data_IF_454131461553
#
_entry.id   IF_454131461553
#
_cell.length_a   1.000
_cell.length_b   1.000
_cell.length_c   1.000
_cell.angle_alpha   90.00
_cell.angle_beta   90.00
_cell.angle_gamma   90.00
#
_symmetry.space_group_name_H-M   'P 1'
#
loop_
_entity.id
_entity.type
_entity.pdbx_description
1 polymer ?
#
# COMPACT_ATOMS: atom_id res chain seq x y z
N UNK A 1 -13.89 -24.96 13.45
CA UNK A 1 -14.52 -26.29 13.46
C UNK A 1 -13.67 -26.76 14.32
N UNK A 2 -13.06 -27.18 15.99
CA UNK A 2 -12.20 -28.28 16.04
C UNK A 2 -13.23 -29.07 17.52
N UNK A 3 -13.19 -29.85 16.92
CA UNK A 3 -14.15 -31.13 18.26
C UNK A 3 -13.24 -31.13 19.25
N UNK A 4 -13.27 -31.20 20.56
CA UNK A 4 -13.01 -31.74 21.65
C UNK A 4 -13.41 -33.30 21.94
N UNK A 5 -12.55 -34.04 22.36
CA UNK A 5 -13.34 -35.78 23.01
C UNK A 5 -13.67 -35.81 24.28
N UNK A 6 -14.28 -36.23 24.10
CA UNK A 6 -15.25 -36.71 25.47
C UNK A 6 -14.79 -37.75 26.32
N UNK A 7 -14.34 -37.77 27.60
CA UNK A 7 -14.17 -39.12 28.39
C UNK A 7 -13.25 -40.26 28.08
N UNK A 8 -12.74 -40.70 28.47
CA UNK A 8 -12.28 -41.68 29.66
C UNK A 8 -11.67 -41.62 31.19
N UNK A 9 -12.46 -42.15 32.31
CA UNK A 9 -12.38 -42.21 33.81
C UNK A 9 -10.73 -42.84 33.97
N UNK A 10 -10.11 -42.13 34.25
CA UNK A 10 -9.18 -42.93 35.69
C UNK A 10 -8.98 -42.35 37.02
N UNK A 11 -8.94 -42.45 37.93
CA UNK A 11 -8.23 -42.52 39.05
C UNK A 11 -8.08 -40.69 39.90
N UNK A 12 -8.05 -40.77 41.10
CA UNK A 12 -7.56 -39.91 41.86
C UNK A 12 -6.14 -39.35 42.18
N UNK A 13 -5.91 -38.80 41.62
CA UNK A 13 -4.95 -37.92 42.16
C UNK A 13 -4.44 -36.44 42.48
N UNK A 14 -4.57 -35.74 43.59
CA UNK A 14 -4.25 -35.04 43.88
C UNK A 14 -3.11 -34.00 43.28
N UNK A 15 -3.51 -32.54 43.21
CA UNK A 15 -2.99 -31.80 42.05
C UNK A 15 -2.39 -31.59 40.74
N UNK A 16 -4.45 -31.12 40.84
CA UNK A 16 -5.00 -30.26 39.51
C UNK A 16 -3.89 -29.04 39.34
N UNK A 17 -3.25 -28.83 37.94
CA UNK A 17 -2.70 -27.63 38.17
C UNK A 17 -3.55 -26.21 37.75
N UNK A 18 -3.87 -25.14 38.53
CA UNK A 18 -4.81 -24.07 37.89
C UNK A 18 -5.16 -24.13 37.00
N UNK A 19 -6.22 -24.54 36.20
CA UNK A 19 -6.58 -23.97 34.69
C UNK A 19 -6.44 -22.22 34.60
N UNK A 20 -4.97 -22.45 33.71
CA UNK A 20 -5.06 -20.84 33.29
C UNK A 20 -6.42 -20.60 32.92
N UNK A 21 -7.29 -19.57 33.56
CA UNK A 21 -8.09 -18.89 32.96
C UNK A 21 -7.27 -17.99 31.45
N UNK A 22 -7.86 -18.61 31.11
CA UNK A 22 -7.29 -18.46 29.49
C UNK A 22 -8.75 -16.96 28.59
N UNK A 23 -8.51 -16.02 29.82
CA UNK A 23 -9.37 -15.00 29.49
C UNK A 23 -9.21 -14.42 28.03
N UNK A 24 -9.78 -14.84 27.29
CA UNK A 24 -9.20 -13.83 25.87
C UNK A 24 -9.37 -12.20 26.04
N UNK A 25 -8.21 -11.37 26.45
CA UNK A 25 -8.77 -10.24 26.29
C UNK A 25 -9.47 -9.87 24.79
N UNK A 26 -10.92 -9.66 24.91
CA UNK A 26 -10.97 -8.58 23.42
C UNK A 26 -10.27 -6.96 23.33
N UNK A 27 -9.52 -6.95 22.65
CA UNK A 27 -8.81 -5.61 22.60
C UNK A 27 -9.96 -5.03 21.73
N UNK A 28 -10.27 -3.69 22.32
CA UNK A 28 -11.10 -2.99 21.62
C UNK A 28 -10.14 -2.02 20.55
N UNK A 29 -11.13 -2.13 19.34
CA UNK A 29 -10.18 -1.34 18.13
C UNK A 29 -11.37 -0.07 18.27
N UNK A 30 -10.69 1.21 18.12
CA UNK A 30 -11.12 2.10 18.00
C UNK A 30 -11.12 2.42 16.40
N UNK A 31 -12.11 1.98 15.53
CA UNK A 31 -12.45 1.83 14.06
C UNK A 31 -12.60 3.44 13.49
N UNK A 32 -13.17 4.89 14.41
CA UNK A 32 -12.69 6.02 13.89
C UNK A 32 -11.31 6.48 13.23
N UNK A 33 -10.74 5.67 14.59
CA UNK A 33 -9.11 5.93 14.10
C UNK A 33 -8.36 5.45 12.97
N UNK A 34 -9.02 4.04 12.90
CA UNK A 34 -8.59 2.82 12.15
C UNK A 34 -8.99 3.63 10.85
N UNK A 35 -10.10 4.05 10.05
CA UNK A 35 -10.90 5.01 9.23
C UNK A 35 -9.92 6.26 9.01
N UNK A 36 -9.66 6.69 9.59
CA UNK A 36 -9.54 7.78 9.75
C UNK A 36 -7.84 7.93 9.24
N UNK A 37 -6.75 6.85 9.76
CA UNK A 37 -5.50 7.16 9.34
C UNK A 37 -5.55 6.26 8.09
N UNK A 38 -6.19 5.17 7.92
CA UNK A 38 -6.68 4.44 6.23
C UNK A 38 -6.82 5.78 5.42
N UNK A 39 -7.74 6.48 5.65
CA UNK A 39 -8.22 7.99 4.56
C UNK A 39 -6.50 8.43 4.21
N UNK A 40 -5.73 8.72 5.56
CA UNK A 40 -5.01 9.78 5.76
C UNK A 40 -3.55 9.28 4.80
N UNK A 41 -3.67 8.22 5.05
CA UNK A 41 -2.37 7.21 4.19
C UNK A 41 -2.73 7.15 3.09
N UNK A 42 -3.86 6.95 2.66
CA UNK A 42 -4.12 6.57 1.27
C UNK A 42 -4.51 7.95 0.05
N UNK A 43 -4.20 8.88 0.92
CA UNK A 43 -4.18 10.51 0.26
C UNK A 43 -2.76 10.66 0.32
N UNK A 44 -1.71 10.44 0.85
CA UNK A 44 -0.66 10.89 0.43
C UNK A 44 0.15 10.06 -0.40
N UNK A 45 0.55 10.37 -2.15
CA UNK A 45 1.27 9.85 -2.72
C UNK A 45 2.12 9.17 -2.74
N UNK A 46 2.76 7.94 -2.78
CA UNK A 46 3.85 7.34 -2.39
C UNK A 46 4.16 6.10 -3.45
N UNK A 47 3.85 6.49 -4.61
CA UNK A 47 4.78 5.44 -5.49
C UNK A 47 6.39 5.16 -5.31
N UNK A 48 6.66 3.72 -5.37
CA UNK A 48 7.91 2.89 -4.79
C UNK A 48 9.27 4.17 -5.47
N UNK A 49 10.14 4.49 -4.79
CA UNK A 49 11.00 5.48 -4.83
C UNK A 49 10.40 7.08 -4.49
N UNK A 50 9.27 7.48 -4.27
CA UNK A 50 8.47 8.49 -4.18
C UNK A 50 8.07 8.52 -2.62
N UNK A 51 8.57 8.03 -1.30
CA UNK A 51 8.03 7.79 -0.25
C UNK A 51 8.38 8.52 1.10
N UNK A 52 9.17 9.42 0.47
CA UNK A 52 9.62 10.39 1.81
C UNK A 52 8.08 11.41 2.61
N UNK A 53 6.92 11.39 2.14
CA UNK A 53 6.14 12.06 2.49
C UNK A 53 5.47 10.94 3.32
N UNK A 54 5.26 9.89 3.52
CA UNK A 54 4.20 8.72 3.42
C UNK A 54 5.14 8.05 4.69
N UNK A 55 6.36 8.30 4.76
CA UNK A 55 7.33 8.18 6.01
C UNK A 55 7.11 8.92 6.75
N UNK A 56 7.70 9.77 6.97
CA UNK A 56 7.54 11.17 7.16
C UNK A 56 6.12 11.31 8.38
N UNK A 57 4.91 11.07 7.85
CA UNK A 57 3.69 11.27 8.03
C UNK A 57 3.43 9.85 9.13
N UNK A 58 4.30 8.92 8.91
CA UNK A 58 3.88 7.56 9.79
C UNK A 58 4.79 7.71 11.04
N UNK A 59 6.06 8.14 10.79
CA UNK A 59 6.41 8.61 11.95
C UNK A 59 6.14 9.44 12.66
N UNK A 60 5.93 10.70 12.08
CA UNK A 60 4.83 11.60 12.74
C UNK A 60 3.75 11.05 13.70
N UNK A 61 3.10 10.55 13.53
CA UNK A 61 2.37 8.92 13.83
C UNK A 61 2.65 8.40 15.12
N UNK A 62 3.37 7.96 14.72
CA UNK A 62 4.54 6.88 15.79
C UNK A 62 5.12 7.98 17.11
N UNK A 63 5.58 9.19 17.14
CA UNK A 63 5.69 9.77 17.78
C UNK A 63 4.59 10.55 19.03
N UNK A 64 3.28 10.80 18.10
CA UNK A 64 2.04 11.30 18.43
C UNK A 64 2.00 9.52 19.17
N UNK A 65 1.97 8.71 19.23
CA UNK A 65 1.41 7.33 19.89
C UNK A 65 2.69 7.34 21.09
N UNK A 66 3.85 7.83 21.28
CA UNK A 66 4.73 7.52 22.23
C UNK A 66 5.25 6.47 21.99
N UNK A 67 6.00 5.94 20.46
CA UNK A 67 6.17 4.42 19.95
C UNK A 67 7.88 5.16 19.54
N UNK A 68 8.69 4.86 20.25
CA UNK A 68 10.61 4.79 19.11
C UNK A 68 10.29 4.10 18.14
N UNK A 69 10.91 4.39 17.26
CA UNK A 69 11.04 4.38 16.13
C UNK A 69 12.60 4.72 15.89
N UNK A 70 13.02 4.07 14.35
CA UNK A 70 14.26 4.20 13.46
C UNK A 70 14.08 4.09 11.84
N UNK A 71 14.54 5.27 11.09
CA UNK A 71 14.26 5.10 9.84
C UNK A 71 15.46 4.44 9.30
N UNK A 72 15.38 3.24 8.39
CA UNK A 72 16.66 2.85 7.84
C UNK A 72 16.73 3.32 6.93
N UNK A 73 18.38 2.94 6.56
CA UNK A 73 18.93 3.91 5.08
C UNK A 73 18.09 3.64 4.25
N UNK A 74 17.20 2.85 3.96
CA UNK A 74 16.69 2.37 2.60
C UNK A 74 15.23 2.79 3.05
N UNK A 75 15.14 4.07 3.74
CA UNK A 75 13.80 3.95 4.68
C UNK A 75 12.62 3.76 5.04
N UNK A 76 12.92 2.11 5.49
CA UNK A 76 12.06 1.80 6.25
C UNK A 76 12.14 2.12 7.63
N UNK A 77 10.91 2.17 8.37
CA UNK A 77 10.41 2.43 9.61
C UNK A 77 10.62 1.28 10.68
N UNK A 78 11.46 1.28 11.08
CA UNK A 78 11.69 0.08 12.42
C UNK A 78 10.94 0.40 14.05
N UNK A 79 9.73 -0.17 14.53
CA UNK A 79 9.51 0.43 15.87
C UNK A 79 9.56 -1.59 16.57
N UNK A 80 9.48 -1.11 17.79
CA UNK A 80 9.84 -2.29 18.73
C UNK A 80 9.46 -1.89 20.00
N UNK A 81 7.76 -2.44 20.43
CA UNK A 81 7.19 -2.90 21.27
C UNK A 81 7.38 -3.62 22.12
N UNK A 82 7.52 -3.14 23.23
CA UNK A 82 8.29 -4.56 24.79
C UNK A 82 6.93 -4.72 25.04
N UNK A 83 6.89 -6.52 24.89
CA UNK A 83 6.38 -7.04 25.43
C UNK A 83 6.41 -7.53 26.50
N UNK A 84 5.44 -8.37 27.38
CA UNK A 84 5.55 -9.20 28.99
C UNK A 84 6.75 -10.24 28.64
N UNK A 85 6.42 -10.90 27.86
CA UNK A 85 7.69 -11.73 27.32
C UNK A 85 8.57 -11.15 26.16
N UNK A 86 9.80 -11.90 26.62
CA UNK A 86 10.49 -10.98 25.62
C UNK A 86 10.74 -12.13 24.27
N UNK A 87 10.59 -13.62 24.30
CA UNK A 87 10.81 -14.65 23.30
C UNK A 87 9.38 -15.02 23.48
N UNK A 88 8.56 -16.12 22.27
CA UNK A 88 9.28 -15.73 21.44
C UNK A 88 8.37 -14.32 20.84
N UNK A 89 9.34 -13.55 19.98
CA UNK A 89 9.46 -12.22 19.36
C UNK A 89 8.10 -12.67 18.20
N UNK A 90 7.65 -11.30 17.87
CA UNK A 90 6.18 -11.40 16.78
C UNK A 90 6.94 -10.51 16.30
N UNK A 91 6.87 -10.65 14.74
CA UNK A 91 7.02 -8.85 13.89
C UNK A 91 5.63 -9.15 13.34
N UNK A 92 5.65 -7.58 12.67
CA UNK A 92 4.54 -7.56 11.81
C UNK A 92 4.78 -6.76 11.07
N UNK A 93 4.60 -6.84 10.05
CA UNK A 93 5.48 -6.05 8.52
C UNK A 93 4.54 -5.73 7.72
N UNK A 94 4.55 -4.32 6.92
CA UNK A 94 3.88 -3.84 6.10
C UNK A 94 4.14 -2.85 5.34
N UNK A 95 3.84 -2.40 4.08
CA UNK A 95 4.48 -1.79 3.27
C UNK A 95 3.41 -0.09 2.90
N UNK A 96 4.06 0.45 2.60
CA UNK A 96 4.16 2.09 2.60
C UNK A 96 3.63 2.39 1.22
N UNK A 97 4.62 2.01 0.34
CA UNK A 97 4.57 2.50 -0.91
C UNK A 97 3.56 1.62 -1.68
N UNK A 98 3.03 2.57 -2.96
CA UNK A 98 1.53 2.48 -3.81
C UNK A 98 2.33 2.01 -4.96
N UNK A 99 1.53 1.90 -6.06
CA UNK A 99 1.64 1.57 -7.20
C UNK A 99 1.83 2.47 -8.12
N UNK A 100 2.16 2.77 -9.11
CA UNK A 100 2.35 4.28 -10.39
C UNK A 100 3.12 4.19 -11.24
N UNK A 101 3.62 5.05 -12.45
CA UNK A 101 4.08 4.90 -13.44
C UNK A 101 5.53 6.00 -13.27
N UNK A 102 6.86 5.99 -13.63
CA UNK A 102 7.70 6.50 -14.00
C UNK A 102 7.94 6.81 -15.68
N UNK A 103 7.62 8.29 -15.63
CA UNK A 103 8.26 8.93 -16.88
C UNK A 103 9.25 8.37 -17.68
N UNK A 104 9.31 7.90 -18.61
CA UNK A 104 10.91 7.13 -19.35
C UNK A 104 11.28 8.50 -20.19
N UNK A 105 10.05 9.33 -21.15
CA UNK A 105 10.56 10.27 -22.13
C UNK A 105 9.46 11.32 -22.36
N UNK A 106 9.99 12.26 -22.59
CA UNK A 106 9.09 13.61 -23.10
C UNK A 106 9.11 13.33 -24.51
N UNK A 107 7.73 12.85 -25.38
CA UNK A 107 7.69 12.87 -26.15
C UNK A 107 7.60 14.11 -27.40
N UNK A 108 7.68 14.27 -28.72
CA UNK A 108 8.05 15.34 -29.28
C UNK A 108 6.39 16.13 -29.72
N UNK A 109 5.33 15.97 -29.43
CA UNK A 109 4.24 16.18 -29.18
C UNK A 109 3.47 16.56 -27.76
N UNK A 110 4.71 16.51 -26.61
CA UNK A 110 4.63 17.10 -25.79
C UNK A 110 3.52 15.74 -24.01
N UNK A 111 3.41 14.68 -25.09
CA UNK A 111 2.93 13.50 -24.41
C UNK A 111 4.21 12.70 -23.58
N UNK A 112 3.80 12.16 -22.13
CA UNK A 112 4.82 11.64 -21.87
C UNK A 112 4.27 10.00 -21.95
N UNK A 113 5.60 9.01 -22.17
CA UNK A 113 6.12 7.84 -22.52
C UNK A 113 6.64 7.30 -20.73
N UNK A 114 5.97 6.49 -20.98
CA UNK A 114 5.93 5.69 -19.24
C UNK A 114 6.32 4.62 -18.85
N UNK A 115 6.63 4.27 -17.95
CA UNK A 115 6.67 2.46 -17.38
C UNK A 115 6.04 2.32 -16.29
N UNK A 116 5.63 1.37 -16.13
CA UNK A 116 4.64 1.14 -14.30
C UNK A 116 6.37 0.79 -13.27
N UNK A 117 5.53 1.47 -12.43
CA UNK A 117 6.64 1.22 -10.93
C UNK A 117 5.25 0.09 -10.06
N UNK A 118 5.89 -0.94 -9.77
CA UNK A 118 5.40 -2.11 -9.08
C UNK A 118 4.51 -3.17 -10.07
N UNK A 119 3.37 -4.54 -9.72
CA UNK A 119 3.33 -5.04 -10.31
C UNK A 119 1.56 -5.09 -10.70
N UNK A 120 1.62 -4.24 -12.04
CA UNK A 120 0.03 -3.89 -12.45
C UNK A 120 -0.06 -3.67 -13.67
N UNK A 121 -1.11 -4.21 -14.60
CA UNK A 121 -1.60 -4.01 -15.98
C UNK A 121 -1.57 -2.84 -16.18
N UNK A 122 -1.33 -2.43 -17.47
CA UNK A 122 -1.76 -0.94 -18.26
C UNK A 122 -3.37 -1.11 -18.48
N UNK A 123 -4.31 -1.95 -18.90
CA UNK A 123 -5.45 -2.29 -18.21
C UNK A 123 -6.13 -1.71 -17.71
N UNK A 124 -5.21 -1.52 -16.22
CA UNK A 124 -6.43 -0.80 -15.35
C UNK A 124 -5.92 1.07 -15.04
N UNK A 125 -4.51 1.05 -15.66
CA UNK A 125 -4.31 2.79 -16.42
C UNK A 125 -5.03 3.22 -16.87
N UNK A 126 -5.13 2.90 -17.91
CA UNK A 126 -6.09 3.13 -19.82
C UNK A 126 -6.99 3.90 -18.90
N UNK A 127 -7.32 5.60 -19.40
CA UNK A 127 -8.42 5.98 -18.80
C UNK A 127 -8.08 6.90 -17.38
N UNK A 128 -7.40 6.48 -16.63
CA UNK A 128 -7.04 6.73 -15.59
C UNK A 128 -6.27 8.48 -15.32
N UNK A 129 -7.08 9.24 -14.30
CA UNK A 129 -6.10 10.78 -14.20
C UNK A 129 -5.04 10.01 -13.09
N UNK A 130 -4.07 10.71 -13.27
CA UNK A 130 -2.90 10.41 -12.91
C UNK A 130 -2.50 12.24 -12.29
N UNK A 131 -1.55 12.37 -11.23
CA UNK A 131 -0.88 13.46 -11.04
C UNK A 131 0.56 12.70 -10.74
N UNK A 132 1.46 13.93 -11.98
CA UNK A 132 2.67 14.00 -12.44
C UNK A 132 3.91 14.42 -11.67
N UNK A 133 4.62 14.24 -10.76
CA UNK A 133 5.29 15.21 -10.14
C UNK A 133 6.58 15.15 -10.96
N UNK A 134 7.03 16.78 -10.38
CA UNK A 134 8.07 17.16 -10.87
C UNK A 134 8.80 17.62 -9.92
N UNK A 135 10.04 18.23 -9.76
CA UNK A 135 11.04 19.57 -9.27
C UNK A 135 10.19 20.29 -8.42
N UNK A 136 9.49 20.70 -9.58
CA UNK A 136 8.75 22.25 -9.98
C UNK A 136 7.66 22.39 -9.36
N UNK A 137 6.60 21.20 -9.26
CA UNK A 137 5.55 21.05 -8.37
C UNK A 137 4.86 19.90 -9.50
N UNK A 138 3.88 19.45 -9.24
CA UNK A 138 2.55 18.58 -9.73
C UNK A 138 1.55 19.31 -10.69
N UNK A 139 1.53 18.39 -11.62
CA UNK A 139 0.08 18.20 -12.87
C UNK A 139 -0.68 17.68 -12.82
N UNK A 140 -1.75 17.54 -13.22
CA UNK A 140 -2.64 16.43 -13.87
C UNK A 140 -2.53 16.38 -15.71
N UNK A 141 -3.33 15.06 -15.34
CA UNK A 141 -2.52 14.04 -16.76
C UNK A 141 -3.67 13.20 -16.87
N UNK A 142 -3.60 12.48 -17.85
CA UNK A 142 -4.46 11.39 -18.42
C UNK A 142 -4.02 10.65 -18.96
N UNK A 143 -4.00 8.97 -18.62
CA UNK A 143 -3.07 8.07 -19.16
C UNK A 143 -4.36 7.37 -20.30
N UNK A 144 -3.95 7.74 -21.51
CA UNK A 144 -4.40 7.40 -23.15
C UNK A 144 -3.85 5.91 -23.37
N UNK A 145 -4.80 4.90 -24.39
CA UNK A 145 -4.00 4.81 -25.30
C UNK A 145 -3.87 5.19 -25.83
N UNK A 146 -2.12 4.57 -27.01
CA UNK A 146 -1.66 5.41 -27.73
C UNK A 146 -2.52 5.73 -29.26
N UNK A 147 -3.73 4.96 -29.68
CA UNK A 147 -4.99 4.89 -30.30
C UNK A 147 -6.19 5.14 -29.41
N UNK A 148 -6.58 6.05 -29.67
CA UNK A 148 -7.33 6.61 -28.04
C UNK A 148 -8.72 7.32 -29.03
N UNK A 149 -8.63 7.45 -30.88
CA UNK A 149 -9.87 8.10 -31.09
C UNK A 149 -10.30 7.53 -32.60
N UNK A 150 -11.35 6.71 -31.81
CA UNK A 150 -11.91 5.78 -32.96
C UNK A 150 -12.20 6.74 -34.49
N UNK A 151 -12.67 8.19 -34.49
CA UNK A 151 -12.53 9.32 -35.94
C UNK A 151 -11.07 8.81 -36.12
N UNK A 152 -10.14 8.71 -35.68
CA UNK A 152 -8.66 9.06 -36.25
C UNK A 152 -8.40 7.25 -36.94
N UNK A 153 -8.63 6.47 -36.07
CA UNK A 153 -7.68 5.15 -35.84
C UNK A 153 -8.83 3.81 -36.16
N UNK A 154 -10.18 4.57 -36.19
CA UNK A 154 -11.51 3.16 -36.56
C UNK A 154 -11.40 2.12 -35.60
N UNK A 155 -11.44 0.70 -36.81
CA UNK A 155 -11.26 -0.17 -35.65
C UNK A 155 -10.02 -0.76 -34.93
N UNK A 156 -9.03 0.01 -34.94
CA UNK A 156 -7.77 -0.17 -34.75
C UNK A 156 -7.96 0.54 -33.31
N UNK A 157 -8.52 0.82 -32.58
CA UNK A 157 -8.44 1.40 -30.91
C UNK A 157 -9.18 0.25 -30.56
N UNK A 158 -9.72 -0.47 -30.71
CA UNK A 158 -10.25 -1.75 -30.23
C UNK A 158 -9.35 -2.79 -30.63
N UNK A 159 -8.38 -3.43 -31.69
CA UNK A 159 -7.60 -4.02 -31.95
C UNK A 159 -6.16 -3.91 -31.39
N UNK A 160 -5.83 -2.22 -30.55
CA UNK A 160 -4.48 -2.24 -29.77
C UNK A 160 -4.38 -2.93 -29.02
N UNK A 161 -3.05 -3.77 -28.92
CA UNK A 161 -2.89 -4.71 -27.82
C UNK A 161 -2.63 -3.91 -26.08
N UNK A 162 -3.04 -4.04 -25.39
CA UNK A 162 -3.42 -3.63 -23.75
C UNK A 162 -1.59 -3.89 -23.37
N UNK A 163 -0.82 -2.66 -23.15
CA UNK A 163 0.79 -3.07 -22.82
C UNK A 163 0.89 -1.25 -21.83
N UNK A 164 1.69 -1.15 -21.37
CA UNK A 164 2.31 -0.19 -21.39
C UNK A 164 3.35 0.49 -22.24
N UNK A 165 3.92 -0.37 -23.20
CA UNK A 165 4.38 0.21 -24.47
C UNK A 165 2.98 0.80 -25.31
N UNK A 166 1.80 0.56 -25.19
CA UNK A 166 0.87 1.23 -25.10
C UNK A 166 -0.30 1.88 -24.77
N UNK A 167 0.53 2.87 -24.03
CA UNK A 167 -0.15 3.81 -23.12
C UNK A 167 0.87 5.32 -23.40
N UNK A 168 0.21 6.24 -23.19
CA UNK A 168 1.05 7.42 -22.91
C UNK A 168 0.16 8.46 -21.82
N UNK A 169 1.00 9.46 -21.38
CA UNK A 169 0.28 10.61 -20.53
C UNK A 169 0.35 11.81 -21.20
N UNK A 170 -1.32 11.95 -21.55
CA UNK A 170 -1.57 13.53 -21.80
C UNK A 170 -1.31 14.26 -20.61
N UNK A 171 -0.44 14.76 -20.93
CA UNK A 171 -0.59 16.44 -19.90
C UNK A 171 -1.55 17.63 -19.84
N UNK A 172 -2.54 18.06 -18.76
CA UNK A 172 -3.18 19.08 -18.62
C UNK A 172 -2.51 20.78 -18.48
N UNK A 173 -1.40 20.81 -18.56
CA UNK A 173 -0.55 21.60 -18.58
C UNK A 173 -0.65 22.63 -20.24
N UNK A 174 -1.63 23.77 -20.46
CA UNK A 174 -1.30 24.99 -21.50
C UNK A 174 0.17 25.11 -21.46
#
# INVERSE_FOLDING_TARGET
ITHCPTDHTWGFREGMPQQRDCRMTILHIDLDYLADTLEKLLSIPSPTSYTDNIVRHCGQELDRLGVPFEVTRRGAIRAVLRGKKRRPARAIAAHLDTLGAQVKQVKDNGRLGVVPIGSWSARFAEGARCTIFTEQGSYRGTILPLKASGHTYGDEVDEQPCGWEHVEVRVDAR
#
